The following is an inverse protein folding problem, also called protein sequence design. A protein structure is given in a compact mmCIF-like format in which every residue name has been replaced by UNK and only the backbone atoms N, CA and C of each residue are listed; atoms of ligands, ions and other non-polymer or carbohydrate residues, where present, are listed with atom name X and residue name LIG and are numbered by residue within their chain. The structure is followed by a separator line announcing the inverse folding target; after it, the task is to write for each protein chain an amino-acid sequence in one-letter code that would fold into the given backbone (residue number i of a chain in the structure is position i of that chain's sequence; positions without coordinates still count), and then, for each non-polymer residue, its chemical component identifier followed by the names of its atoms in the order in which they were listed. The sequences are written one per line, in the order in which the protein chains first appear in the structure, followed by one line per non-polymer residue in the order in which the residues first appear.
data_IF_683475694386
#
_entry.id   IF_683475694386
#
_cell.length_a   1.000
_cell.length_b   1.000
_cell.length_c   1.000
_cell.angle_alpha   90.00
_cell.angle_beta   90.00
_cell.angle_gamma   90.00
#
_symmetry.space_group_name_H-M   'P 1'
#
loop_
_entity.id
_entity.type
_entity.pdbx_description
1 polymer ?
#
# COMPACT_ATOMS: atom_id res chain seq x y z
N UNK A 1 50.84 -0.22 -4.77
CA UNK A 1 49.78 -0.90 -4.25
C UNK A 1 49.02 -0.50 -5.60
N UNK A 2 48.59 -2.58 -5.77
CA UNK A 2 47.97 -3.12 -7.27
C UNK A 2 46.70 -2.66 -6.63
N UNK A 3 46.06 -1.22 -7.74
CA UNK A 3 44.65 -1.91 -7.74
C UNK A 3 43.70 -2.44 -8.54
N UNK A 4 42.35 -2.88 -7.96
CA UNK A 4 41.86 -4.09 -9.00
C UNK A 4 41.70 -4.25 -10.22
N UNK A 5 42.43 -5.28 -10.30
CA UNK A 5 42.18 -5.10 -12.22
C UNK A 5 40.56 -5.04 -12.52
N UNK A 6 39.99 -4.49 -12.98
CA UNK A 6 38.57 -4.39 -13.70
C UNK A 6 38.68 -5.36 -14.78
N UNK A 7 38.29 -6.36 -14.74
CA UNK A 7 37.77 -6.95 -16.14
C UNK A 7 36.99 -6.85 -17.25
N UNK A 8 37.83 -5.80 -18.58
CA UNK A 8 37.16 -5.29 -19.37
C UNK A 8 36.36 -6.31 -20.19
N UNK A 9 35.11 -6.24 -20.15
CA UNK A 9 34.61 -7.22 -20.58
C UNK A 9 34.32 -7.07 -22.58
N UNK A 10 34.80 -7.76 -23.19
CA UNK A 10 34.59 -7.16 -24.90
C UNK A 10 32.95 -6.79 -25.18
N UNK A 11 33.25 -6.05 -26.52
CA UNK A 11 32.06 -5.59 -26.32
C UNK A 11 30.80 -7.25 -27.49
N UNK A 12 31.62 -8.14 -27.46
CA UNK A 12 30.50 -8.72 -27.65
C UNK A 12 30.14 -9.63 -26.25
N UNK A 13 30.74 -9.33 -25.31
CA UNK A 13 30.96 -10.87 -24.46
C UNK A 13 29.82 -9.68 -23.40
N UNK A 14 29.70 -8.18 -23.19
CA UNK A 14 28.67 -7.33 -22.64
C UNK A 14 27.60 -7.77 -23.56
N UNK A 15 26.90 -7.69 -24.64
CA UNK A 15 25.66 -8.26 -25.32
C UNK A 15 25.05 -9.63 -24.91
N UNK A 16 26.39 -10.73 -24.80
CA UNK A 16 25.67 -11.91 -24.76
C UNK A 16 25.51 -11.55 -22.79
N UNK A 17 26.05 -11.34 -22.17
CA UNK A 17 25.74 -11.19 -20.69
C UNK A 17 24.34 -10.41 -20.35
N UNK A 18 24.36 -9.24 -21.31
CA UNK A 18 22.76 -8.62 -21.83
C UNK A 18 21.73 -9.52 -21.43
N UNK A 19 21.58 -9.79 -23.03
CA UNK A 19 21.16 -10.70 -23.66
C UNK A 19 20.46 -11.77 -22.51
N UNK A 20 21.51 -12.39 -22.08
CA UNK A 20 21.16 -14.04 -20.58
C UNK A 20 20.38 -12.97 -19.30
N UNK A 21 21.29 -11.73 -19.07
CA UNK A 21 20.46 -11.47 -18.13
C UNK A 21 18.64 -10.64 -18.40
N UNK A 22 18.75 -10.00 -19.13
CA UNK A 22 17.33 -9.61 -20.02
C UNK A 22 16.37 -11.03 -20.03
N UNK A 23 16.86 -12.13 -20.49
CA UNK A 23 15.99 -13.34 -20.48
C UNK A 23 15.85 -13.75 -19.00
N UNK A 24 16.86 -13.79 -17.92
CA UNK A 24 16.71 -14.22 -16.69
C UNK A 24 15.20 -13.17 -15.96
N UNK A 25 15.42 -11.56 -16.66
CA UNK A 25 14.56 -10.47 -15.84
C UNK A 25 12.96 -11.05 -16.22
N UNK A 26 13.33 -11.30 -17.88
CA UNK A 26 11.91 -11.68 -18.25
C UNK A 26 11.12 -13.01 -18.28
N UNK A 27 11.94 -14.06 -17.51
CA UNK A 27 11.71 -15.31 -16.87
C UNK A 27 10.79 -15.15 -15.59
N UNK A 28 11.77 -14.48 -15.23
CA UNK A 28 11.31 -13.94 -13.35
C UNK A 28 10.02 -13.33 -13.84
N UNK A 29 9.82 -11.87 -14.53
CA UNK A 29 8.78 -11.03 -14.53
C UNK A 29 7.54 -12.15 -14.63
N UNK A 30 7.55 -13.04 -16.38
CA UNK A 30 6.46 -14.19 -16.41
C UNK A 30 6.08 -14.90 -15.33
N UNK A 31 6.94 -15.52 -14.53
CA UNK A 31 6.62 -16.43 -12.86
C UNK A 31 5.62 -15.76 -12.23
N UNK A 32 6.42 -14.40 -11.66
CA UNK A 32 5.60 -13.72 -10.98
C UNK A 32 4.67 -13.14 -10.99
N UNK A 33 4.36 -12.83 -12.47
CA UNK A 33 3.56 -12.44 -13.28
C UNK A 33 2.04 -13.33 -13.36
N UNK A 34 2.77 -15.00 -13.19
CA UNK A 34 1.37 -15.82 -13.68
C UNK A 34 -0.15 -15.60 -12.44
N UNK A 35 0.30 -15.77 -11.61
CA UNK A 35 -0.65 -16.24 -10.58
C UNK A 35 -1.64 -14.83 -10.49
N UNK A 36 -1.38 -13.89 -10.64
CA UNK A 36 -2.42 -12.58 -11.29
C UNK A 36 -2.61 -12.91 -13.10
N UNK A 37 -2.06 -13.20 -13.72
CA UNK A 37 -2.95 -13.80 -14.75
C UNK A 37 -3.95 -14.77 -14.84
N UNK A 38 -3.47 -15.84 -13.63
CA UNK A 38 -4.41 -17.14 -13.85
C UNK A 38 -5.65 -16.47 -13.02
N UNK A 39 -5.70 -15.92 -11.90
CA UNK A 39 -6.35 -15.19 -11.62
C UNK A 39 -7.51 -14.03 -11.87
N UNK A 40 -6.87 -13.35 -12.76
CA UNK A 40 -7.31 -12.71 -14.08
C UNK A 40 -7.97 -13.53 -14.94
N UNK A 41 -7.73 -14.85 -15.60
CA UNK A 41 -8.01 -15.13 -16.83
C UNK A 41 -9.28 -16.10 -16.14
N UNK A 42 -9.25 -16.83 -14.51
CA UNK A 42 -10.04 -17.72 -14.06
C UNK A 42 -11.60 -16.93 -13.49
N UNK A 43 -11.28 -15.15 -13.14
CA UNK A 43 -12.60 -14.41 -13.40
C UNK A 43 -13.57 -14.49 -14.58
N UNK A 44 -13.13 -14.99 -15.47
CA UNK A 44 -13.87 -15.27 -16.87
C UNK A 44 -13.98 -16.97 -16.99
N UNK A 45 -14.12 -16.98 -16.53
CA UNK A 45 -14.32 -18.90 -16.17
C UNK A 45 -15.72 -19.01 -16.17
N UNK A 46 -16.53 -20.25 -16.15
CA UNK A 46 -17.47 -20.67 -15.62
C UNK A 46 -16.72 -21.28 -14.25
N UNK A 47 -17.93 -21.76 -13.07
CA UNK A 47 -17.34 -22.05 -11.77
C UNK A 47 -16.79 -23.81 -11.99
N UNK A 48 -17.33 -24.17 -13.19
CA UNK A 48 -17.19 -25.84 -13.39
C UNK A 48 -15.72 -25.51 -13.53
N UNK A 49 -15.26 -24.96 -14.80
CA UNK A 49 -14.26 -24.95 -15.48
C UNK A 49 -13.08 -24.97 -14.63
N UNK A 50 -13.16 -23.29 -13.71
CA UNK A 50 -12.03 -22.79 -13.01
C UNK A 50 -11.76 -24.19 -12.00
N UNK A 51 -12.64 -24.98 -11.54
CA UNK A 51 -12.54 -26.42 -10.38
C UNK A 51 -12.39 -27.07 -10.97
N UNK A 52 -12.23 -27.53 -12.14
CA UNK A 52 -11.62 -29.23 -12.73
C UNK A 52 -10.71 -28.90 -13.43
N UNK A 53 -10.39 -28.57 -14.36
CA UNK A 53 -9.19 -28.27 -15.39
C UNK A 53 -8.63 -27.35 -15.54
N UNK A 54 -7.25 -26.89 -15.45
CA UNK A 54 -6.70 -25.76 -16.03
C UNK A 54 -6.23 -25.59 -17.50
N UNK A 55 -7.44 -25.14 -18.49
CA UNK A 55 -7.56 -25.24 -19.58
C UNK A 55 -7.46 -23.53 -19.74
N UNK A 56 -6.67 -23.23 -20.75
CA UNK A 56 -6.41 -22.11 -21.31
C UNK A 56 -7.57 -21.57 -22.49
N UNK A 57 -8.27 -22.54 -22.84
CA UNK A 57 -9.11 -22.26 -24.11
C UNK A 57 -10.39 -23.19 -23.38
N UNK A 58 -11.23 -21.54 -22.77
CA UNK A 58 -12.79 -21.91 -22.38
C UNK A 58 -13.57 -20.91 -23.25
N UNK A 59 -15.33 -21.18 -22.43
CA UNK A 59 -15.90 -20.12 -23.23
C UNK A 59 -16.20 -18.31 -21.90
N UNK A 60 -15.62 -18.08 -22.08
CA UNK A 60 -15.72 -16.58 -21.29
C UNK A 60 -16.79 -15.94 -20.75
N UNK A 61 -17.31 -15.95 -19.91
CA UNK A 61 -18.31 -15.06 -19.33
C UNK A 61 -17.88 -14.08 -18.34
N UNK A 62 -19.21 -13.34 -18.37
CA UNK A 62 -19.33 -11.95 -17.27
C UNK A 62 -20.05 -12.34 -16.23
N UNK A 63 -20.57 -13.32 -16.08
CA UNK A 63 -21.94 -13.67 -15.09
C UNK A 63 -21.39 -13.57 -13.70
N UNK A 64 -19.68 -14.20 -13.94
CA UNK A 64 -19.03 -14.17 -12.17
C UNK A 64 -19.17 -12.50 -11.99
N UNK A 65 -19.13 -11.61 -12.71
CA UNK A 65 -18.48 -10.05 -12.16
C UNK A 65 -20.13 -9.85 -11.80
N UNK A 66 -21.09 -10.19 -13.13
CA UNK A 66 -22.73 -9.85 -12.31
C UNK A 66 -23.23 -10.57 -10.91
N UNK A 67 -22.40 -12.12 -10.78
CA UNK A 67 -22.67 -12.51 -9.24
C UNK A 67 -22.06 -11.89 -8.39
N UNK A 68 -20.90 -11.44 -8.64
CA UNK A 68 -20.25 -10.46 -7.06
C UNK A 68 -20.82 -9.38 -7.27
N UNK A 69 -21.70 -8.72 -7.99
CA UNK A 69 -22.16 -7.09 -7.95
C UNK A 69 -23.25 -7.34 -7.73
N UNK A 70 -24.38 -7.98 -7.80
CA UNK A 70 -25.76 -7.91 -7.56
C UNK A 70 -26.10 -9.04 -6.20
N UNK A 71 -24.82 -10.21 -5.83
CA UNK A 71 -25.29 -10.88 -4.77
C UNK A 71 -24.92 -10.25 -3.54
N UNK A 72 -25.96 -10.20 -2.15
CA UNK A 72 -25.32 -9.62 -1.28
C UNK A 72 -24.86 -11.23 -0.37
N UNK A 73 -23.93 -11.09 -0.27
CA UNK A 73 -23.29 -12.53 0.58
C UNK A 73 -23.13 -12.24 2.27
N UNK A 74 -23.53 -12.43 3.08
CA UNK A 74 -23.82 -12.66 4.35
C UNK A 74 -24.85 -11.08 4.65
N UNK A 75 -24.38 -10.46 5.38
CA UNK A 75 -24.99 -9.13 5.84
C UNK A 75 -24.64 -8.10 4.99
N UNK A 76 -23.17 -8.01 3.85
CA UNK A 76 -23.57 -6.73 3.55
C UNK A 76 -23.34 -7.59 1.89
N UNK A 77 -23.03 -6.12 0.87
CA UNK A 77 -22.95 -6.60 -0.71
C UNK A 77 -21.90 -5.86 -0.86
N UNK A 78 -21.05 -6.80 -2.00
CA UNK A 78 -19.43 -6.33 -2.57
C UNK A 78 -18.91 -4.94 -2.51
N UNK A 79 -20.46 -3.92 -3.04
CA UNK A 79 -20.59 -2.72 -2.94
C UNK A 79 -20.23 -1.96 -1.76
N UNK A 80 -20.61 -2.25 -0.56
CA UNK A 80 -21.03 -1.71 0.63
C UNK A 80 -19.40 -2.21 1.61
N UNK A 81 -19.44 -3.67 1.02
CA UNK A 81 -17.79 -3.79 1.54
C UNK A 81 -16.57 -2.85 0.85
N UNK A 82 -16.85 -2.37 -0.84
CA UNK A 82 -16.02 -1.74 -1.13
C UNK A 82 -15.73 -0.67 -0.92
N UNK A 83 -17.11 0.44 -0.72
CA UNK A 83 -16.96 1.70 -0.11
C UNK A 83 -16.38 1.97 1.41
N UNK A 84 -16.99 0.91 1.96
CA UNK A 84 -16.22 0.62 3.37
C UNK A 84 -14.79 0.88 3.65
N UNK A 85 -14.32 -0.03 2.86
CA UNK A 85 -12.70 -0.23 2.52
C UNK A 85 -12.04 1.18 1.97
N UNK A 86 -13.24 1.79 0.86
CA UNK A 86 -12.01 2.64 0.13
C UNK A 86 -12.24 4.18 1.17
N UNK A 87 -13.62 4.53 1.92
CA UNK A 87 -13.49 5.41 2.58
C UNK A 87 -12.72 5.08 3.90
N UNK A 88 -12.36 3.92 4.79
CA UNK A 88 -11.86 3.86 5.77
C UNK A 88 -9.95 3.99 5.42
N UNK A 89 -9.65 3.64 4.27
CA UNK A 89 -8.62 4.03 3.71
C UNK A 89 -8.15 5.14 3.41
N UNK A 90 -9.28 5.65 2.67
CA UNK A 90 -8.92 7.23 2.17
C UNK A 90 -8.85 7.92 3.52
N UNK A 91 -9.30 8.03 4.50
CA UNK A 91 -9.71 9.11 5.37
C UNK A 91 -8.27 8.54 6.30
N UNK A 92 -8.27 7.54 6.54
CA UNK A 92 -6.78 7.12 7.53
C UNK A 92 -5.65 7.07 7.03
N UNK A 93 -5.71 7.04 5.60
CA UNK A 93 -4.22 7.48 4.97
C UNK A 93 -4.14 9.07 4.59
N UNK A 94 -5.01 10.08 4.56
CA UNK A 94 -5.32 11.45 5.01
C UNK A 94 -4.56 11.99 6.25
N UNK A 95 -5.53 11.27 7.05
CA UNK A 95 -4.74 11.64 8.77
C UNK A 95 -3.80 11.51 8.94
N UNK A 96 -3.20 10.11 8.22
CA UNK A 96 -1.59 9.52 8.51
C UNK A 96 -0.59 10.69 8.08
N UNK A 97 -0.76 11.20 6.73
CA UNK A 97 -0.15 12.27 6.12
C UNK A 97 -0.33 13.60 7.02
N UNK A 98 -1.05 13.91 7.14
CA UNK A 98 -1.41 15.21 7.90
C UNK A 98 -0.73 15.35 9.40
N UNK A 99 -0.16 13.90 10.50
CA UNK A 99 0.23 13.59 10.72
C UNK A 99 1.74 13.77 10.97
N UNK A 100 1.69 12.43 10.00
CA UNK A 100 3.75 12.40 9.66
C UNK A 100 4.06 13.46 9.21
N UNK A 101 3.40 14.52 8.03
CA UNK A 101 4.31 15.57 7.96
C UNK A 101 5.07 16.37 8.52
N UNK A 102 4.28 16.78 10.01
CA UNK A 102 5.10 17.46 10.83
C UNK A 102 5.83 17.20 11.84
N UNK A 103 5.33 15.46 12.01
CA UNK A 103 6.66 14.86 12.92
C UNK A 103 7.53 14.64 12.12
N UNK A 104 7.73 14.47 11.01
CA UNK A 104 8.84 14.20 9.70
C UNK A 104 9.43 15.42 9.74
N UNK A 105 8.44 16.61 9.72
CA UNK A 105 9.48 18.32 9.67
C UNK A 105 10.40 18.49 10.67
N UNK A 106 9.62 18.28 11.83
CA UNK A 106 10.35 18.00 13.74
C UNK A 106 11.53 17.33 13.65
N UNK A 107 11.78 16.07 13.24
CA UNK A 107 12.79 14.67 13.23
C UNK A 107 13.85 15.46 12.02
N UNK A 108 13.23 16.01 11.34
CA UNK A 108 14.53 15.86 10.10
C UNK A 108 14.96 17.51 9.78
N UNK A 109 14.47 18.59 9.88
CA UNK A 109 14.43 19.80 9.77
C UNK A 109 14.71 20.32 10.91
N UNK A 110 14.12 20.47 11.38
CA UNK A 110 14.68 21.05 12.97
C UNK A 110 14.68 20.14 14.28
N UNK A 111 15.69 19.11 14.08
CA UNK A 111 15.94 17.93 14.89
C UNK A 111 15.23 18.75 16.74
N UNK A 112 14.35 17.91 17.22
CA UNK A 112 14.12 18.26 18.36
C UNK A 112 15.35 17.11 19.18
N UNK A 113 16.00 17.41 20.26
CA UNK A 113 16.60 16.48 21.58
C UNK A 113 16.47 15.36 21.20
N UNK A 114 17.14 14.33 20.99
CA UNK A 114 17.07 12.75 21.00
C UNK A 114 16.01 12.26 20.20
N UNK A 115 16.03 13.21 19.04
CA UNK A 115 15.01 12.59 17.59
C UNK A 115 15.26 11.21 17.39
N UNK A 116 16.36 10.91 17.45
CA UNK A 116 16.94 9.51 16.98
C UNK A 116 15.98 8.70 18.15
N UNK A 117 15.62 8.78 19.27
CA UNK A 117 15.35 7.86 20.07
C UNK A 117 13.49 7.90 19.73
N UNK A 118 13.16 9.53 19.88
CA UNK A 118 12.10 9.23 19.04
C UNK A 118 11.49 8.55 17.55
N UNK A 119 12.51 8.29 17.03
CA UNK A 119 12.19 7.78 15.53
C UNK A 119 12.49 6.24 15.59
N UNK A 120 13.30 5.83 16.72
CA UNK A 120 13.57 4.61 17.20
C UNK A 120 12.18 3.85 18.16
N UNK A 121 11.59 4.99 18.64
CA UNK A 121 10.40 4.49 19.18
C UNK A 121 8.93 4.21 18.42
N UNK A 122 8.85 5.37 17.73
CA UNK A 122 7.88 5.01 16.43
C UNK A 122 8.02 3.91 15.61
N UNK A 123 9.46 3.29 15.02
CA UNK A 123 9.75 2.11 14.32
C UNK A 123 9.66 0.83 15.04
N UNK A 124 9.40 0.70 16.70
CA UNK A 124 9.58 -0.39 17.57
C UNK A 124 7.96 -0.53 17.77
N UNK A 125 7.19 0.42 17.77
CA UNK A 125 6.14 -0.13 17.70
C UNK A 125 5.48 -1.09 16.71
N UNK A 126 6.48 -0.88 15.16
CA UNK A 126 5.93 -2.38 14.64
C UNK A 126 6.49 -3.63 14.67
N UNK A 127 7.47 -3.67 16.02
CA UNK A 127 7.16 -5.06 16.39
C UNK A 127 6.58 -5.29 17.25
N UNK A 128 6.08 -4.70 18.06
CA UNK A 128 4.81 -5.33 18.23
C UNK A 128 3.57 -6.09 18.10
N UNK A 129 3.60 -7.78 18.69
CA UNK A 129 2.34 -8.42 17.61
C UNK A 129 1.03 -7.91 17.81
N UNK A 130 0.53 -7.70 16.87
CA UNK A 130 -0.70 -7.15 16.92
C UNK A 130 -1.74 -8.16 17.47
N UNK A 131 -1.80 -9.38 17.72
CA UNK A 131 -2.48 -10.35 18.29
C UNK A 131 -2.90 -10.06 19.90
N UNK A 132 -1.41 -9.78 20.23
CA UNK A 132 -1.26 -9.28 21.92
C UNK A 132 -1.93 -8.05 22.13
N UNK A 133 -1.87 -7.14 21.08
CA UNK A 133 -2.97 -5.87 21.19
C UNK A 133 -4.25 -5.87 21.10
N UNK A 134 -4.78 -6.98 20.45
CA UNK A 134 -5.88 -7.19 20.14
C UNK A 134 -6.84 -6.91 21.41
N UNK A 135 -6.70 -7.53 22.13
CA UNK A 135 -7.96 -7.78 23.52
C UNK A 135 -8.10 -6.75 24.54
N UNK A 136 -7.10 -5.87 24.80
CA UNK A 136 -6.93 -4.68 25.32
C UNK A 136 -7.66 -3.27 23.83
N UNK A 137 -7.76 -3.36 22.60
CA UNK A 137 -8.11 -2.67 22.01
C UNK A 137 -9.68 -2.82 21.81
N UNK A 138 -10.32 -4.24 21.88
CA UNK A 138 -11.55 -4.37 21.92
C UNK A 138 -12.39 -4.42 22.55
N UNK A 139 -11.29 -4.28 23.96
CA UNK A 139 -12.40 -3.44 25.51
C UNK A 139 -12.26 -2.08 25.12
N UNK A 140 -11.74 -1.37 25.00
CA UNK A 140 -11.64 -0.05 24.79
C UNK A 140 -12.47 0.60 23.52
N UNK A 141 -12.24 -0.14 22.19
CA UNK A 141 -13.54 0.72 21.05
C UNK A 141 -15.13 -0.43 21.48
N UNK A 142 -14.98 -0.91 22.48
CA UNK A 142 -16.37 -1.79 22.85
C UNK A 142 -16.85 -0.91 23.83
N UNK A 143 -16.19 -0.30 24.91
CA UNK A 143 -16.20 0.98 25.75
C UNK A 143 -16.94 2.42 25.47
N UNK A 144 -15.93 2.52 23.89
CA UNK A 144 -16.45 3.78 23.30
C UNK A 144 -17.55 3.65 22.61
N UNK A 145 -18.38 2.43 22.66
CA UNK A 145 -19.21 2.11 21.47
C UNK A 145 -18.53 2.25 20.17
N UNK A 146 -17.47 2.15 19.65
CA UNK A 146 -16.79 1.91 18.48
C UNK A 146 -16.64 0.67 17.59
N UNK A 147 -17.33 -0.76 18.17
CA UNK A 147 -17.20 -1.68 17.59
C UNK A 147 -18.36 -1.37 16.62
N UNK A 148 -17.87 -2.35 14.97
CA UNK A 148 -18.40 -2.73 13.95
C UNK A 148 -18.76 -1.25 13.45
N UNK A 149 -17.96 -0.40 13.54
CA UNK A 149 -17.87 1.44 13.08
C UNK A 149 -16.60 1.38 12.06
N UNK A 150 -17.12 2.44 11.24
CA UNK A 150 -15.75 2.49 10.36
C UNK A 150 -14.99 3.55 10.72
N UNK A 151 -15.23 4.12 11.98
CA UNK A 151 -14.29 4.86 12.73
C UNK A 151 -13.39 4.24 13.20
N UNK A 152 -13.78 3.25 14.27
CA UNK A 152 -12.45 2.30 14.40
C UNK A 152 -11.58 1.95 14.23
N UNK A 153 -11.75 1.17 12.90
CA UNK A 153 -10.98 1.12 11.52
C UNK A 153 -10.16 2.25 11.09
N UNK A 154 -10.50 3.48 11.09
CA UNK A 154 -9.99 4.64 10.76
C UNK A 154 -9.01 5.51 11.46
N UNK A 155 -9.08 4.97 13.02
CA UNK A 155 -8.19 5.33 13.94
C UNK A 155 -7.11 4.09 13.83
N UNK A 156 -7.12 3.00 13.82
CA UNK A 156 -6.03 1.90 14.24
C UNK A 156 -5.75 1.83 12.95
N UNK A 157 -5.91 2.24 11.65
CA UNK A 157 -5.26 2.46 10.57
C UNK A 157 -4.33 3.49 10.81
N UNK A 158 -5.16 4.62 11.23
CA UNK A 158 -4.09 5.37 11.55
C UNK A 158 -2.62 5.66 12.52
N UNK A 159 -3.10 4.56 13.07
CA UNK A 159 -1.89 4.23 14.41
C UNK A 159 -1.49 3.26 13.65
N UNK A 160 -1.35 2.21 12.78
CA UNK A 160 -0.79 1.32 12.55
C UNK A 160 0.16 1.69 11.60
N UNK A 161 0.08 2.39 10.62
CA UNK A 161 0.66 3.68 9.03
C UNK A 161 1.75 4.32 10.03
N UNK A 162 0.74 5.34 10.92
CA UNK A 162 1.84 6.29 10.92
C UNK A 162 3.06 5.88 11.38
N UNK A 163 3.65 5.07 12.11
CA UNK A 163 5.47 4.91 12.31
C UNK A 163 6.10 4.98 11.02
N UNK A 164 5.48 4.45 10.28
CA UNK A 164 6.15 4.08 8.52
C UNK A 164 6.10 4.80 7.93
N UNK A 165 5.28 6.18 8.23
CA UNK A 165 4.80 7.45 7.27
C UNK A 165 5.89 8.18 7.69
N UNK A 166 6.08 8.55 9.07
CA UNK A 166 6.79 9.48 9.74
C UNK A 166 8.37 9.02 9.59
N UNK A 167 9.05 7.93 9.57
CA UNK A 167 9.82 7.01 9.15
C UNK A 167 10.61 7.63 7.39
N UNK A 168 9.36 7.75 6.89
CA UNK A 168 9.96 7.26 5.40
C UNK A 168 9.81 9.06 4.91
N UNK A 169 8.90 9.88 5.32
CA UNK A 169 8.81 11.60 5.03
C UNK A 169 10.02 11.80 5.78
N UNK A 170 10.62 11.42 6.80
CA UNK A 170 12.01 12.00 7.51
C UNK A 170 12.79 11.53 6.90
N UNK A 171 13.39 10.88 5.97
CA UNK A 171 14.36 10.09 5.11
C UNK A 171 14.08 10.43 3.71
N UNK A 172 12.78 11.29 3.32
CA UNK A 172 13.13 11.89 2.45
C UNK A 172 13.08 14.12 2.63
N UNK A 173 12.78 14.20 3.47
CA UNK A 173 13.02 15.15 4.38
C UNK A 173 14.48 15.81 4.70
N UNK A 174 14.92 14.52 4.98
CA UNK A 174 16.34 14.71 5.12
C UNK A 174 17.49 14.79 4.16
N UNK A 175 16.71 14.63 2.62
CA UNK A 175 17.68 14.78 1.82
C UNK A 175 17.34 16.03 1.25
N UNK A 176 17.06 17.05 1.48
CA UNK A 176 16.60 18.41 1.10
C UNK A 176 17.81 19.21 1.63
N UNK A 177 18.24 19.93 0.52
CA UNK A 177 19.72 21.00 0.90
C UNK A 177 19.23 22.06 2.15
N UNK A 178 19.45 22.33 3.17
CA UNK A 178 19.53 23.34 3.98
C UNK A 178 19.37 24.62 3.76
N UNK A 179 20.02 24.81 2.20
CA UNK A 179 20.40 25.90 1.47
C UNK A 179 18.95 26.57 0.91
N UNK A 180 18.28 25.81 0.64
CA UNK A 180 16.79 26.07 0.24
C UNK A 180 16.45 26.28 1.70
N UNK A 181 16.11 25.59 2.77
CA UNK A 181 15.10 26.21 3.78
C UNK A 181 15.47 27.46 4.60
N UNK A 182 16.80 27.66 4.17
CA UNK A 182 17.51 28.86 4.94
C UNK A 182 17.09 29.98 3.98
N UNK A 183 16.98 30.27 2.69
CA UNK A 183 16.28 30.76 1.27
C UNK A 183 15.08 31.44 1.93
N UNK A 184 14.59 30.14 2.12
CA UNK A 184 12.96 30.32 2.46
C UNK A 184 13.04 31.24 3.57
N UNK A 185 14.06 31.37 4.89
CA UNK A 185 13.96 31.96 5.99
C UNK A 185 14.25 33.17 6.41
N UNK A 186 15.00 33.70 5.34
CA UNK A 186 15.74 35.06 4.47
C UNK A 186 14.72 35.46 4.27
N UNK A 187 13.61 34.91 3.14
CA UNK A 187 12.78 35.52 2.82
C UNK A 187 10.96 35.80 3.23
N UNK A 188 11.54 35.33 4.81
CA UNK A 188 10.51 35.83 5.55
C UNK A 188 9.37 34.13 5.95
N UNK A 189 9.49 33.12 5.15
CA UNK A 189 8.65 32.15 5.46
C UNK A 189 8.83 31.75 6.05
N UNK A 190 7.04 31.52 7.41
CA UNK A 190 7.19 31.20 8.61
C UNK A 190 7.05 29.65 8.06
N UNK A 191 6.97 29.09 8.92
CA UNK A 191 6.71 27.21 8.75
C UNK A 191 5.82 26.58 7.78
N UNK A 192 4.67 27.34 7.87
CA UNK A 192 3.47 26.84 6.46
C UNK A 192 4.23 27.30 5.28
N UNK A 193 4.73 28.34 5.00
CA UNK A 193 5.16 28.98 4.12
C UNK A 193 6.14 27.52 3.41
N UNK A 194 7.19 27.42 4.85
CA UNK A 194 8.45 26.18 4.07
C UNK A 194 8.14 25.26 3.90
N UNK A 195 6.65 24.55 4.62
CA UNK A 195 6.44 23.12 4.23
C UNK A 195 5.49 23.33 2.84
N UNK A 196 4.72 24.29 2.34
CA UNK A 196 3.50 24.51 0.86
C UNK A 196 4.27 24.49 -0.16
N UNK A 197 5.82 25.68 0.00
CA UNK A 197 6.38 26.37 -1.02
C UNK A 197 7.78 25.25 -1.34
N UNK A 198 8.25 24.83 -0.31
CA UNK A 198 9.70 24.59 -0.60
C UNK A 198 9.36 22.92 -0.17
N UNK A 199 9.45 22.24 1.15
CA UNK A 199 9.74 20.77 1.61
C UNK A 199 8.92 20.13 0.34
N UNK A 200 6.97 20.24 0.50
CA UNK A 200 6.20 19.39 0.31
C UNK A 200 6.67 19.21 -1.33
N UNK A 201 6.47 20.58 -2.44
CA UNK A 201 7.02 20.23 -3.51
C UNK A 201 8.30 19.39 -4.05
N UNK A 202 9.30 19.44 -3.28
CA UNK A 202 10.77 19.16 -3.44
C UNK A 202 10.32 17.65 -2.66
N UNK A 203 9.81 17.10 -1.78
CA UNK A 203 9.32 15.92 -1.40
C UNK A 203 8.18 15.14 -2.13
N UNK A 204 7.28 15.55 -2.73
CA UNK A 204 6.29 15.16 -3.41
C UNK A 204 6.56 13.61 -4.12
N UNK A 205 7.69 13.24 -4.72
CA UNK A 205 8.18 11.50 -4.55
C UNK A 205 8.27 11.07 -3.72
N UNK A 206 8.29 11.54 -2.52
CA UNK A 206 8.60 10.52 -1.54
C UNK A 206 7.61 10.57 -0.43
N UNK A 207 6.45 11.72 -0.64
CA UNK A 207 5.17 11.73 -0.35
C UNK A 207 4.07 10.81 -1.00
N UNK A 208 4.24 10.60 -2.01
CA UNK A 208 3.35 9.94 -3.03
C UNK A 208 3.67 8.73 -2.35
N UNK A 209 4.85 8.22 -2.68
CA UNK A 209 5.40 7.20 -1.87
C UNK A 209 4.81 6.04 -1.16
N UNK A 210 5.19 7.06 -0.04
CA UNK A 210 4.50 7.27 1.65
C UNK A 210 3.15 6.83 1.29
N UNK A 211 2.22 7.65 1.14
CA UNK A 211 1.02 7.77 0.66
C UNK A 211 -0.09 6.34 0.05
N UNK A 212 1.09 5.78 -1.30
CA UNK A 212 0.98 4.32 -1.70
C UNK A 212 1.14 3.29 -0.58
N UNK A 213 2.28 3.00 -0.14
CA UNK A 213 2.06 2.52 1.37
C UNK A 213 1.34 2.30 2.07
N UNK A 214 0.72 3.19 2.28
CA UNK A 214 0.01 3.70 3.57
C UNK A 214 -1.71 3.07 3.26
N UNK A 215 -1.79 3.47 1.68
CA UNK A 215 -2.84 2.48 0.62
C UNK A 215 -2.97 1.20 0.83
N UNK A 216 -1.92 0.57 0.62
CA UNK A 216 -1.73 -0.84 0.57
C UNK A 216 -1.97 -1.70 1.55
N UNK A 217 -1.23 -1.00 2.74
CA UNK A 217 -1.16 -1.68 4.06
C UNK A 217 -2.71 -1.68 4.51
N UNK A 218 -3.48 -0.27 4.18
CA UNK A 218 -4.77 -0.48 4.89
C UNK A 218 -5.82 -1.33 3.74
N UNK A 219 -5.59 -1.36 2.79
CA UNK A 219 -6.04 -1.92 1.72
C UNK A 219 -6.47 -3.21 1.88
N UNK A 220 -5.25 -3.82 2.30
CA UNK A 220 -5.04 -5.40 2.50
C UNK A 220 -5.00 -6.04 3.90
N UNK A 221 -5.50 -4.89 4.64
CA UNK A 221 -5.87 -4.94 6.18
C UNK A 221 -7.28 -5.57 6.54
N UNK A 222 -6.78 -7.02 7.33
CA UNK A 222 -7.86 -8.23 7.39
C UNK A 222 -8.30 -8.42 8.87
N UNK A 223 -7.38 -8.51 9.52
CA UNK A 223 -7.20 -8.84 10.87
C UNK A 223 -8.03 -7.74 12.08
N UNK A 224 -7.29 -6.58 11.93
CA UNK A 224 -8.31 -5.86 12.92
C UNK A 224 -9.53 -5.61 12.40
N UNK A 225 -9.80 -5.80 11.18
CA UNK A 225 -11.48 -5.86 10.31
C UNK A 225 -12.43 -6.27 10.99
N UNK A 226 -11.63 -7.98 11.15
CA UNK A 226 -12.69 -8.99 11.34
C UNK A 226 -12.97 -9.12 12.84
N UNK A 227 -11.61 -8.70 13.89
CA UNK A 227 -11.89 -8.68 15.15
C UNK A 227 -12.46 -7.57 15.41
N UNK A 228 -13.05 -6.58 14.81
CA UNK A 228 -13.21 -4.91 15.57
C UNK A 228 -14.97 -4.53 14.71
N UNK A 229 -15.04 -5.11 13.63
CA UNK A 229 -16.08 -5.02 12.70
C UNK A 229 -16.38 -6.01 11.64
N UNK A 230 -16.83 -6.98 12.46
CA UNK A 230 -17.36 -7.84 11.24
C UNK A 230 -18.49 -7.67 10.59
N UNK A 231 -19.40 -6.99 10.89
CA UNK A 231 -20.38 -6.88 10.42
C UNK A 231 -20.70 -5.34 10.07
N UNK A 232 -21.58 -5.14 10.18
CA UNK A 232 -21.94 -3.45 9.31
C UNK A 232 -20.97 -2.80 8.55
N UNK A 233 -19.44 -2.73 8.95
CA UNK A 233 -19.00 -1.91 8.74
C UNK A 233 -17.56 -2.56 7.97
N UNK A 234 -17.53 -4.12 7.40
CA UNK A 234 -17.06 -4.74 6.79
C UNK A 234 -16.35 -4.22 5.41
N UNK A 235 -14.97 -4.82 5.29
CA UNK A 235 -14.26 -4.37 4.13
C UNK A 235 -13.63 -5.63 3.38
N UNK A 236 -13.33 -4.97 2.13
CA UNK A 236 -13.28 -5.71 0.93
C UNK A 236 -12.29 -7.00 1.46
N UNK A 237 -11.64 -7.16 2.40
CA UNK A 237 -10.94 -8.54 2.97
C UNK A 237 -11.68 -9.81 3.72
N UNK A 238 -12.62 -9.02 4.51
CA UNK A 238 -13.47 -9.78 5.19
C UNK A 238 -14.52 -10.32 4.29
N UNK A 239 -15.35 -9.64 3.29
CA UNK A 239 -15.96 -10.09 2.22
C UNK A 239 -15.70 -10.95 1.23
N UNK A 240 -13.98 -11.01 0.81
CA UNK A 240 -13.57 -11.59 0.13
C UNK A 240 -13.36 -13.54 0.84
N UNK A 241 -13.69 -12.80 2.25
CA UNK A 241 -13.29 -14.75 2.87
C UNK A 241 -14.60 -15.03 3.51
N UNK A 242 -15.60 -14.70 3.09
CA UNK A 242 -16.54 -14.39 3.55
C UNK A 242 -18.00 -15.67 2.42
N UNK A 243 -17.26 -14.91 1.21
CA UNK A 243 -17.14 -15.94 -0.07
C UNK A 243 -16.59 -17.31 -0.28
N UNK A 244 -15.60 -17.45 0.57
CA UNK A 244 -15.03 -19.08 0.73
C UNK A 244 -16.07 -20.00 1.63
N UNK A 245 -17.12 -20.96 0.66
CA UNK A 245 -17.87 -21.60 1.45
C UNK A 245 -17.61 -22.85 1.47
N UNK A 246 -18.12 -23.53 2.38
CA UNK A 246 -17.83 -24.98 2.70
C UNK A 246 -18.66 -25.74 2.03
N UNK A 247 -19.20 -25.38 0.90
CA UNK A 247 -20.19 -25.89 0.01
C UNK A 247 -19.49 -25.87 -1.38
N UNK A 248 -18.70 -25.73 -1.71
CA UNK A 248 -17.60 -25.89 -2.70
C UNK A 248 -16.52 -24.37 -3.10
N UNK A 249 -15.52 -24.96 -3.56
CA UNK A 249 -15.21 -23.96 -4.51
C UNK A 249 -15.37 -23.05 -5.29
N UNK A 250 -16.06 -21.78 -4.96
CA UNK A 250 -15.86 -20.95 -6.00
C UNK A 250 -15.10 -20.05 -6.83
N UNK A 251 -14.28 -20.75 -7.25
CA UNK A 251 -12.52 -20.07 -7.33
C UNK A 251 -12.90 -18.90 -8.66
N UNK A 252 -13.75 -19.06 -9.23
CA UNK A 252 -14.18 -18.07 -10.34
C UNK A 252 -14.74 -16.53 -10.10
N UNK A 253 -15.62 -16.82 -9.23
CA UNK A 253 -16.58 -15.98 -8.43
C UNK A 253 -15.35 -15.25 -7.68
N UNK A 254 -14.27 -16.27 -6.86
CA UNK A 254 -13.84 -15.54 -6.07
C UNK A 254 -12.38 -14.97 -6.61
N UNK A 255 -12.16 -15.18 -7.89
CA UNK A 255 -11.16 -14.57 -8.76
C UNK A 255 -11.85 -13.41 -9.46
N UNK A 256 -12.83 -13.55 -9.85
CA UNK A 256 -13.68 -12.01 -10.49
C UNK A 256 -13.45 -11.06 -8.86
N UNK A 257 -13.94 -11.53 -8.11
CA UNK A 257 -14.10 -10.49 -6.66
C UNK A 257 -12.40 -9.85 -6.47
N UNK A 258 -11.57 -10.80 -6.32
CA UNK A 258 -10.16 -10.39 -6.43
C UNK A 258 -9.90 -9.41 -7.30
N UNK A 259 -10.14 -9.64 -8.62
CA UNK A 259 -10.00 -8.62 -10.01
C UNK A 259 -10.19 -7.09 -9.35
N UNK A 260 -11.96 -7.13 -9.00
CA UNK A 260 -12.55 -6.28 -8.52
C UNK A 260 -11.41 -5.41 -7.59
N UNK A 261 -11.05 -5.94 -6.16
CA UNK A 261 -10.70 -5.27 -5.24
C UNK A 261 -9.28 -5.03 -5.55
N UNK A 262 -8.60 -5.65 -6.42
CA UNK A 262 -7.08 -4.92 -7.15
C UNK A 262 -7.35 -3.59 -7.77
N UNK A 263 -8.26 -3.28 -8.38
CA UNK A 263 -8.15 -2.04 -9.00
C UNK A 263 -8.03 -0.72 -8.44
N UNK A 264 -8.74 -0.58 -7.79
CA UNK A 264 -8.29 0.74 -6.61
C UNK A 264 -6.69 0.68 -6.31
N UNK A 265 -6.28 -0.89 -5.54
CA UNK A 265 -4.34 -0.32 -5.28
C UNK A 265 -3.57 -0.44 -7.02
N UNK A 266 -4.23 -0.78 -8.39
CA UNK A 266 -3.37 -0.83 -8.83
C UNK A 266 -3.44 0.68 -9.56
N UNK A 267 -4.95 1.56 -9.65
CA UNK A 267 -5.10 2.96 -9.87
C UNK A 267 -4.09 3.61 -8.49
N UNK A 268 -3.78 3.57 -8.12
CA UNK A 268 -3.32 4.22 -6.94
C UNK A 268 -1.80 4.34 -7.12
N UNK A 269 -1.20 2.78 -7.41
CA UNK A 269 -0.04 2.77 -8.06
C UNK A 269 0.52 3.88 -8.94
N UNK A 270 -0.52 3.58 -10.30
CA UNK A 270 -0.27 4.33 -11.38
C UNK A 270 -0.41 5.20 -11.13
N UNK A 271 -0.99 5.99 -10.62
CA UNK A 271 -0.95 7.52 -10.15
C UNK A 271 0.09 8.03 -9.62
N UNK A 272 0.84 7.11 -8.99
CA UNK A 272 1.58 7.32 -7.61
C UNK A 272 2.92 7.41 -8.50
N UNK A 273 3.36 6.26 -9.23
CA UNK A 273 4.13 6.18 -10.10
C UNK A 273 4.94 7.30 -10.93
N UNK A 274 3.67 7.82 -11.77
CA UNK A 274 4.71 9.34 -12.29
C UNK A 274 5.06 10.09 -11.95
N UNK A 275 4.59 10.51 -9.98
CA UNK A 275 5.19 11.22 -9.51
C UNK A 275 6.62 10.52 -8.88
N UNK A 276 6.79 9.67 -8.72
CA UNK A 276 7.84 8.93 -7.97
C UNK A 276 8.76 8.99 -9.27
N UNK A 277 8.82 8.73 -10.14
CA UNK A 277 9.48 8.68 -11.18
C UNK A 277 10.52 10.04 -11.12
N UNK A 278 9.78 11.20 -11.41
CA UNK A 278 10.38 12.72 -11.44
C UNK A 278 11.27 12.24 -10.23
N UNK A 279 10.91 11.93 -9.18
CA UNK A 279 12.35 12.54 -7.88
C UNK A 279 13.14 11.56 -8.02
N UNK A 280 13.11 10.28 -8.62
CA UNK A 280 14.28 9.46 -9.30
C UNK A 280 15.20 10.27 -10.29
N UNK A 281 14.45 10.80 -11.36
CA UNK A 281 15.29 11.39 -12.48
C UNK A 281 16.48 12.64 -12.12
N UNK A 282 15.78 13.10 -10.95
CA UNK A 282 16.10 14.43 -10.46
C UNK A 282 17.88 14.09 -9.12
N UNK A 283 17.51 12.97 -8.63
CA UNK A 283 18.57 12.25 -7.83
C UNK A 283 19.88 11.68 -8.75
N UNK A 284 19.48 11.43 -10.03
CA UNK A 284 20.72 11.13 -10.64
C UNK A 284 21.36 11.47 -11.66
N UNK A 285 21.15 12.94 -11.30
CA UNK A 285 22.63 13.87 -11.86
C UNK A 285 23.13 14.25 -10.62
N UNK A 286 23.98 13.29 -10.22
CA UNK A 286 24.88 14.07 -9.51
C UNK A 286 26.87 13.99 -10.98
#
# INVERSE_FOLDING_TARGET
MAGPTGVRLGVGERRWVNAVLGAVAWLATLLFFFPVFWMVLSSFKEEQDANTSPKLLFSATLDRYHDVTSTTSGLLSFREAFLNSFWVVAVSTVVVLLLAIPAAYALAIRPVPKWRDVLFFFISTKFLPVVAAILPLWILARNLDLLNTRLVLMILYTGMNLPLAVWMLWSFFREIPRELIEAAEIDGAGLRGQLASVILPIALPGLAATALLCVIFAWNEYFYAVQLNPASGSTIPIWVTTNISTRGNFLAKLSAASVLACVPVVLAGWLAQKRMIRGLSMGAIK
#
